data_IF_690582185290
#
_entry.id   IF_690582185290
#
_cell.length_a   1.000
_cell.length_b   1.000
_cell.length_c   1.000
_cell.angle_alpha   90.00
_cell.angle_beta   90.00
_cell.angle_gamma   90.00
#
_symmetry.space_group_name_H-M   'P 1'
#
loop_
_entity.id
_entity.type
_entity.pdbx_description
1 polymer ?
#
# COMPACT_ATOMS: atom_id res chain seq x y z
N UNK A 1 -51.65 -30.63 -21.38
CA UNK A 1 -50.66 -29.54 -21.58
C UNK A 1 -51.55 -28.54 -21.35
N UNK A 2 -50.91 -27.61 -20.41
CA UNK A 2 -51.25 -26.36 -19.88
C UNK A 2 -50.84 -24.97 -20.07
N UNK A 3 -51.03 -24.18 -20.76
CA UNK A 3 -50.00 -23.16 -21.23
C UNK A 3 -51.26 -21.77 -20.92
N UNK A 4 -51.32 -20.92 -19.31
CA UNK A 4 -52.03 -20.28 -19.08
C UNK A 4 -51.26 -18.87 -19.99
N UNK A 5 -52.11 -18.31 -19.96
CA UNK A 5 -51.47 -16.39 -20.35
C UNK A 5 -51.87 -15.45 -19.67
N UNK A 6 -51.30 -14.78 -19.11
CA UNK A 6 -51.26 -13.50 -18.36
C UNK A 6 -50.47 -12.76 -18.36
N UNK A 7 -50.81 -11.96 -19.07
CA UNK A 7 -50.10 -10.65 -19.30
C UNK A 7 -51.30 -9.25 -18.71
N UNK A 8 -50.17 -8.58 -17.27
CA UNK A 8 -50.62 -7.81 -16.69
C UNK A 8 -49.21 -6.73 -16.52
N UNK A 9 -49.98 -5.31 -17.46
CA UNK A 9 -48.90 -4.05 -17.94
C UNK A 9 -48.98 -3.13 -16.80
N UNK A 10 -47.71 -2.77 -16.96
CA UNK A 10 -47.35 -1.77 -15.52
C UNK A 10 -48.07 -0.32 -15.24
N UNK A 11 -48.58 0.02 -14.39
CA UNK A 11 -48.07 1.17 -13.79
C UNK A 11 -48.64 1.26 -12.34
N UNK A 12 -47.90 1.30 -11.47
CA UNK A 12 -47.51 2.76 -10.93
C UNK A 12 -45.97 3.03 -10.17
N UNK A 13 -45.51 4.09 -10.63
CA UNK A 13 -43.93 3.98 -9.84
C UNK A 13 -44.45 5.45 -8.64
N UNK A 14 -44.41 4.85 -7.80
CA UNK A 14 -44.33 5.86 -6.40
C UNK A 14 -43.14 5.97 -5.75
N UNK A 15 -42.88 7.75 -5.63
CA UNK A 15 -41.26 7.34 -5.63
C UNK A 15 -41.66 7.87 -3.65
N UNK A 16 -40.83 7.21 -2.90
CA UNK A 16 -40.20 7.65 -1.73
C UNK A 16 -38.70 7.56 -1.17
N UNK A 17 -38.32 8.75 -0.95
CA UNK A 17 -37.18 8.46 -0.10
C UNK A 17 -36.77 7.83 1.24
N UNK A 18 -35.67 7.07 1.33
CA UNK A 18 -34.99 6.59 2.28
C UNK A 18 -33.90 6.01 2.06
N UNK A 19 -32.64 6.12 1.99
CA UNK A 19 -32.00 5.52 2.25
C UNK A 19 -31.39 4.69 4.07
N UNK A 20 -32.17 3.65 4.73
CA UNK A 20 -31.80 2.98 5.63
C UNK A 20 -31.82 1.70 6.00
N UNK A 21 -30.56 1.06 5.01
CA UNK A 21 -30.92 -0.67 5.54
C UNK A 21 -31.08 -0.60 7.16
N UNK A 22 -32.24 -1.15 7.51
CA UNK A 22 -32.18 -1.44 8.96
C UNK A 22 -33.58 -2.80 8.83
N UNK A 23 -33.10 -3.77 8.48
CA UNK A 23 -33.48 -5.46 8.87
C UNK A 23 -34.46 -5.04 10.26
N UNK A 24 -35.70 -5.71 10.91
CA UNK A 24 -35.91 -5.49 12.54
C UNK A 24 -36.30 -7.15 12.35
N UNK A 25 -35.59 -7.98 12.78
CA UNK A 25 -35.68 -9.22 13.04
C UNK A 25 -36.01 -9.14 14.60
N UNK A 26 -37.42 -8.92 14.61
CA UNK A 26 -38.01 -9.46 16.41
C UNK A 26 -38.06 -10.72 16.36
N UNK A 27 -37.68 -11.56 17.81
CA UNK A 27 -37.66 -12.52 18.48
C UNK A 27 -38.31 -12.14 19.63
N UNK A 28 -39.54 -12.42 19.66
CA UNK A 28 -39.79 -12.95 21.29
C UNK A 28 -39.95 -13.35 21.67
N UNK A 29 -39.73 -12.65 23.14
CA UNK A 29 -39.56 -13.71 24.16
C UNK A 29 -40.70 -14.37 24.79
N UNK A 30 -41.28 -15.61 25.11
CA UNK A 30 -42.09 -16.21 26.25
C UNK A 30 -42.17 -17.57 26.30
N UNK A 31 -41.33 -17.98 28.01
CA UNK A 31 -42.07 -18.55 28.89
C UNK A 31 -42.56 -20.04 28.25
N UNK A 32 -41.92 -21.25 28.59
CA UNK A 32 -41.76 -21.80 29.45
C UNK A 32 -43.28 -23.41 29.40
N UNK A 33 -42.81 -24.03 29.29
CA UNK A 33 -43.90 -25.75 28.92
C UNK A 33 -42.97 -26.51 29.43
N UNK A 34 -42.91 -27.46 30.35
CA UNK A 34 -42.12 -28.84 31.01
C UNK A 34 -42.59 -29.83 30.18
N UNK A 35 -42.24 -30.51 29.51
CA UNK A 35 -41.52 -31.95 29.17
C UNK A 35 -40.35 -32.66 29.59
N UNK A 36 -40.76 -33.24 30.95
CA UNK A 36 -39.16 -34.51 31.88
C UNK A 36 -39.16 -35.11 30.45
N UNK A 37 -38.00 -35.64 29.65
CA UNK A 37 -37.51 -36.83 29.65
C UNK A 37 -36.03 -37.27 29.96
N UNK A 38 -36.16 -37.83 30.99
CA UNK A 38 -34.55 -38.08 32.00
C UNK A 38 -34.06 -39.20 30.69
N UNK A 39 -32.77 -38.58 30.08
CA UNK A 39 -31.81 -39.37 29.43
C UNK A 39 -30.23 -39.11 29.69
N UNK A 40 -29.76 -39.93 30.20
CA UNK A 40 -28.18 -39.92 30.65
C UNK A 40 -27.63 -39.26 30.21
N UNK A 41 -26.53 -38.64 31.18
CA UNK A 41 -25.32 -37.90 31.12
C UNK A 41 -24.59 -38.10 29.59
N UNK A 42 -24.03 -36.59 28.89
CA UNK A 42 -22.64 -36.73 28.64
C UNK A 42 -21.97 -35.00 29.18
N UNK A 43 -20.61 -35.60 29.75
CA UNK A 43 -19.59 -34.52 30.42
C UNK A 43 -20.17 -33.18 29.73
N UNK A 44 -20.24 -32.30 29.77
CA UNK A 44 -19.98 -30.40 29.40
C UNK A 44 -18.27 -30.59 28.50
N UNK A 45 -18.39 -31.07 27.86
CA UNK A 45 -17.33 -30.67 26.36
C UNK A 45 -16.73 -29.36 26.83
N UNK A 46 -15.50 -28.94 27.33
CA UNK A 46 -14.95 -27.88 27.83
C UNK A 46 -13.84 -27.72 26.49
N UNK A 47 -14.86 -27.27 25.46
CA UNK A 47 -14.12 -27.04 24.21
C UNK A 47 -13.24 -25.87 24.26
N UNK A 48 -12.10 -26.29 24.67
CA UNK A 48 -10.75 -25.70 24.61
C UNK A 48 -10.88 -25.05 23.09
N UNK A 49 -10.96 -24.45 22.79
CA UNK A 49 -10.55 -23.43 21.63
C UNK A 49 -9.21 -23.49 20.93
N UNK A 50 -9.15 -23.91 19.96
CA UNK A 50 -7.66 -24.34 19.70
C UNK A 50 -6.60 -23.49 19.56
N UNK A 51 -5.53 -23.59 20.06
CA UNK A 51 -4.44 -22.45 19.51
C UNK A 51 -3.69 -22.41 18.15
N UNK A 52 -4.38 -23.56 16.84
CA UNK A 52 -3.60 -23.24 15.99
C UNK A 52 -3.94 -22.22 15.12
N UNK A 53 -5.37 -21.14 15.53
CA UNK A 53 -6.16 -20.32 14.67
C UNK A 53 -4.64 -18.76 15.35
N UNK A 54 -4.66 -18.88 15.99
CA UNK A 54 -4.36 -17.88 16.82
C UNK A 54 -2.60 -17.70 15.64
N UNK A 55 -1.74 -18.48 15.87
CA UNK A 55 -0.31 -18.94 14.97
C UNK A 55 -0.65 -18.38 13.46
N UNK A 56 -1.66 -18.77 12.62
CA UNK A 56 -1.86 -18.23 11.24
C UNK A 56 -1.93 -16.58 11.05
N UNK A 57 -2.57 -16.12 12.38
CA UNK A 57 -3.04 -14.74 12.31
C UNK A 57 -1.37 -14.26 12.33
N UNK A 58 -0.96 -14.74 13.69
CA UNK A 58 0.63 -14.61 13.88
C UNK A 58 1.68 -14.65 12.79
N UNK A 59 1.62 -15.15 12.20
CA UNK A 59 2.15 -15.30 10.80
C UNK A 59 1.95 -14.40 9.63
N UNK A 60 0.55 -13.93 9.75
CA UNK A 60 -0.19 -12.92 8.69
C UNK A 60 0.93 -11.66 9.37
N UNK A 61 0.24 -11.16 10.47
CA UNK A 61 0.75 -10.09 11.09
C UNK A 61 2.11 -10.10 11.03
N UNK A 62 2.89 -10.94 11.26
CA UNK A 62 4.66 -10.88 11.23
C UNK A 62 4.84 -10.22 9.32
N UNK A 63 4.46 -10.90 8.68
CA UNK A 63 4.45 -10.98 7.01
C UNK A 63 3.76 -9.67 6.89
N UNK A 64 2.98 -9.46 7.27
CA UNK A 64 2.65 -7.79 7.10
C UNK A 64 3.51 -6.80 7.30
N UNK A 65 4.00 -7.10 8.66
CA UNK A 65 5.09 -6.02 9.58
C UNK A 65 6.06 -6.50 8.49
N UNK A 66 6.72 -7.12 7.62
CA UNK A 66 7.81 -7.10 7.02
C UNK A 66 7.19 -6.48 5.51
N UNK A 67 6.67 -6.45 5.15
CA UNK A 67 6.09 -5.85 4.21
C UNK A 67 6.15 -4.42 3.85
N UNK A 68 5.35 -3.86 5.44
CA UNK A 68 4.84 -2.36 5.83
C UNK A 68 6.33 -1.73 5.96
N UNK A 69 7.60 -2.61 6.93
CA UNK A 69 8.69 -2.52 6.92
C UNK A 69 9.65 -2.14 5.50
N UNK A 70 9.51 -2.92 4.43
CA UNK A 70 10.23 -2.44 3.15
C UNK A 70 9.60 -1.34 2.36
N UNK A 71 8.35 -1.13 2.17
CA UNK A 71 7.94 -0.02 2.06
C UNK A 71 8.05 1.31 2.79
N UNK A 72 8.11 1.44 4.01
CA UNK A 72 9.28 2.27 5.30
C UNK A 72 10.15 2.50 4.58
N UNK A 73 10.89 1.79 4.32
CA UNK A 73 12.49 1.90 3.69
C UNK A 73 12.85 2.50 2.41
N UNK A 74 11.77 2.05 1.64
CA UNK A 74 11.85 2.54 0.18
C UNK A 74 11.09 4.00 0.19
N UNK A 75 10.32 4.07 1.22
CA UNK A 75 9.75 6.26 1.26
C UNK A 75 10.84 6.40 1.74
N UNK A 76 11.68 6.06 2.67
CA UNK A 76 13.15 6.81 3.60
C UNK A 76 14.13 6.57 2.05
N UNK A 77 14.28 6.18 1.55
CA UNK A 77 15.22 6.27 0.14
C UNK A 77 14.88 6.96 -0.67
N UNK A 78 13.14 7.05 -1.03
CA UNK A 78 12.66 8.10 -2.00
C UNK A 78 12.53 9.45 -1.28
N UNK A 79 13.12 9.54 0.01
CA UNK A 79 13.02 10.98 0.21
C UNK A 79 14.48 11.33 1.19
N UNK A 80 15.40 10.39 0.55
CA UNK A 80 16.94 10.62 1.10
C UNK A 80 17.15 12.32 0.34
N UNK A 81 17.45 13.00 0.40
CA UNK A 81 18.39 13.97 0.21
C UNK A 81 19.53 13.58 -0.36
N UNK A 82 19.51 13.52 -1.83
CA UNK A 82 20.94 13.08 -2.44
C UNK A 82 21.97 13.72 -2.89
N UNK A 83 21.95 15.32 -2.49
CA UNK A 83 22.34 16.43 -2.78
C UNK A 83 23.74 16.58 -2.34
N UNK A 84 24.04 16.22 -1.12
CA UNK A 84 25.49 16.06 -0.48
C UNK A 84 26.40 15.32 -1.29
N UNK A 85 25.95 13.93 -1.59
CA UNK A 85 26.32 13.03 -2.20
C UNK A 85 26.80 13.74 -3.82
N UNK A 86 25.65 13.79 -4.65
CA UNK A 86 26.02 15.01 -5.89
C UNK A 86 27.03 16.43 -5.50
N UNK A 87 26.96 16.81 -4.59
CA UNK A 87 28.17 17.79 -4.10
C UNK A 87 29.93 17.02 -4.48
N UNK A 88 29.44 16.05 -3.76
CA UNK A 88 30.68 15.53 -3.22
C UNK A 88 31.62 15.15 -4.49
N UNK A 89 30.39 14.37 -5.41
CA UNK A 89 31.22 13.58 -6.48
C UNK A 89 31.27 14.65 -7.78
N UNK A 90 30.39 15.71 -7.90
CA UNK A 90 30.75 16.77 -8.95
C UNK A 90 32.45 17.43 -8.46
N UNK A 91 32.63 17.96 -7.12
CA UNK A 91 33.47 18.40 -7.02
C UNK A 91 34.60 17.39 -7.47
N UNK A 92 34.76 16.48 -7.20
CA UNK A 92 35.47 15.34 -7.64
C UNK A 92 36.34 15.13 -8.90
N UNK A 93 36.11 15.49 -9.89
CA UNK A 93 36.19 16.11 -10.59
C UNK A 93 37.13 17.39 -11.18
N UNK A 94 37.34 18.27 -10.10
CA UNK A 94 38.60 19.10 -9.80
C UNK A 94 39.78 18.66 -10.56
N UNK A 95 40.15 17.06 -9.52
CA UNK A 95 41.19 16.23 -10.13
C UNK A 95 41.42 15.99 -11.47
N UNK A 96 40.68 16.13 -12.14
CA UNK A 96 40.55 15.94 -13.71
C UNK A 96 40.75 17.10 -14.55
N UNK A 97 41.08 18.24 -13.80
CA UNK A 97 41.80 19.34 -14.57
C UNK A 97 40.25 20.15 -14.72
N UNK A 98 39.22 20.22 -14.18
CA UNK A 98 38.01 21.00 -14.46
C UNK A 98 37.99 22.03 -13.35
N UNK A 99 37.66 23.15 -13.27
CA UNK A 99 37.80 24.62 -12.92
C UNK A 99 36.54 24.60 -11.92
N UNK A 100 37.04 25.06 -10.47
CA UNK A 100 35.97 24.86 -9.49
C UNK A 100 35.02 25.96 -10.03
N UNK A 101 34.87 26.78 -10.22
CA UNK A 101 33.40 28.02 -10.73
C UNK A 101 33.13 27.49 -11.97
N UNK A 102 33.56 26.60 -12.58
CA UNK A 102 32.55 25.42 -13.26
C UNK A 102 31.87 24.37 -12.80
N UNK A 103 32.54 23.55 -12.00
CA UNK A 103 31.94 22.64 -11.72
C UNK A 103 30.57 23.01 -10.55
N UNK A 104 31.17 24.33 -9.74
CA UNK A 104 30.00 24.85 -8.86
C UNK A 104 28.42 25.06 -9.94
N UNK A 105 28.89 26.04 -10.96
CA UNK A 105 27.70 26.51 -12.20
C UNK A 105 26.91 24.60 -12.57
N UNK A 106 27.83 23.67 -12.62
CA UNK A 106 27.24 22.62 -12.81
C UNK A 106 26.48 21.68 -11.85
N UNK A 107 27.18 22.03 -10.55
CA UNK A 107 26.22 21.55 -9.19
C UNK A 107 24.85 21.60 -8.86
N UNK A 108 24.64 23.56 -9.44
CA UNK A 108 23.73 24.39 -9.52
C UNK A 108 22.60 23.93 -10.52
N UNK A 109 23.27 23.82 -11.90
CA UNK A 109 22.01 23.46 -13.00
C UNK A 109 22.29 21.70 -12.76
N UNK A 110 22.55 21.30 -11.93
CA UNK A 110 22.17 19.56 -11.97
C UNK A 110 21.25 19.30 -10.62
N UNK A 111 20.99 20.40 -9.58
CA UNK A 111 19.97 20.36 -8.01
C UNK A 111 18.93 21.06 -9.24
N UNK A 112 18.73 21.91 -10.20
CA UNK A 112 17.42 22.05 -10.83
C UNK A 112 17.60 21.23 -11.81
N UNK A 113 17.82 20.03 -12.43
CA UNK A 113 17.82 18.90 -13.11
C UNK A 113 18.13 17.85 -12.43
N UNK A 114 17.07 17.52 -11.25
CA UNK A 114 17.09 16.53 -10.66
C UNK A 114 17.29 15.10 -11.88
N UNK A 115 16.56 14.49 -12.95
CA UNK A 115 16.65 13.51 -14.09
C UNK A 115 18.68 13.61 -14.33
N UNK A 116 19.07 14.58 -14.42
CA UNK A 116 19.93 14.92 -15.14
C UNK A 116 21.40 14.49 -13.82
N UNK A 117 21.16 14.97 -12.84
CA UNK A 117 21.90 14.46 -11.33
C UNK A 117 22.04 13.39 -10.78
N UNK A 118 20.93 12.70 -11.52
CA UNK A 118 20.62 10.96 -11.33
C UNK A 118 21.22 10.30 -12.29
N UNK A 119 21.24 10.88 -13.58
CA UNK A 119 21.96 9.97 -14.51
C UNK A 119 23.52 9.96 -14.37
N UNK A 120 24.12 11.67 -14.26
CA UNK A 120 25.16 11.99 -13.43
C UNK A 120 26.06 11.16 -12.59
N UNK A 121 24.93 10.64 -11.15
CA UNK A 121 25.62 9.64 -10.40
C UNK A 121 25.27 8.39 -11.04
N UNK A 122 25.10 7.74 -11.67
CA UNK A 122 24.75 6.27 -12.28
C UNK A 122 26.38 6.08 -13.36
N UNK A 123 26.86 7.30 -14.07
CA UNK A 123 27.56 7.73 -14.61
C UNK A 123 29.42 7.02 -14.05
N UNK A 124 29.80 6.34 -14.79
CA UNK A 124 31.41 6.30 -14.55
C UNK A 124 32.38 7.23 -14.24
N UNK A 125 33.26 7.47 -13.79
CA UNK A 125 34.27 8.64 -14.09
C UNK A 125 34.56 9.09 -15.40
N UNK A 126 35.15 8.21 -16.45
CA UNK A 126 34.75 8.85 -17.51
C UNK A 126 33.80 9.21 -18.42
N UNK A 127 32.75 8.84 -18.44
CA UNK A 127 31.40 9.28 -18.52
C UNK A 127 31.18 10.14 -18.21
N UNK A 128 31.67 10.69 -16.92
CA UNK A 128 31.09 12.30 -16.42
C UNK A 128 31.73 13.01 -17.14
N UNK A 129 33.16 12.89 -17.02
CA UNK A 129 33.75 13.96 -17.64
C UNK A 129 34.16 14.20 -18.92
N UNK A 130 32.90 13.02 -19.70
CA UNK A 130 32.98 13.50 -21.41
C UNK A 130 31.44 13.99 -21.35
N UNK A 131 30.58 14.37 -20.37
CA UNK A 131 29.55 14.75 -20.36
C UNK A 131 30.02 16.15 -19.51
N UNK A 132 30.49 16.70 -18.78
CA UNK A 132 31.02 17.99 -18.46
C UNK A 132 31.44 18.31 -19.50
N UNK A 133 32.21 17.87 -20.51
CA UNK A 133 32.87 18.69 -21.75
C UNK A 133 31.63 18.67 -22.63
N UNK A 134 30.66 18.12 -22.95
CA UNK A 134 30.02 18.41 -23.55
C UNK A 134 28.95 19.33 -22.95
N UNK A 135 28.64 19.82 -21.84
CA UNK A 135 28.03 20.72 -20.97
C UNK A 135 28.55 21.81 -21.28
N UNK A 136 29.95 22.04 -21.15
CA UNK A 136 30.54 23.65 -21.28
C UNK A 136 30.61 23.90 -22.64
N UNK A 137 29.72 22.81 -23.42
CA UNK A 137 30.30 23.46 -25.28
C UNK A 137 28.47 23.95 -25.25
N UNK A 138 27.69 23.87 -24.29
CA UNK A 138 26.37 24.20 -24.71
C UNK A 138 25.69 25.84 -24.32
#
# INVERSE_FOLDING_TARGET
MATGSFARTFADIDLDDDNQDSVPIDCENEATEELKTNVSSSSTSKRKRKKAQESVVDEQIKFVGEQLGKIANALEQFTADKTPHLYEEVMSMEVEGFDDDFLCSVFDYLVSHESEAKAFLVKSKKHRQIWLQKFSQG
#
